data_IF_563881899292
#
_entry.id   IF_563881899292
#
_cell.length_a   1.000
_cell.length_b   1.000
_cell.length_c   1.000
_cell.angle_alpha   90.00
_cell.angle_beta   90.00
_cell.angle_gamma   90.00
#
_symmetry.space_group_name_H-M   'P 1'
#
loop_
_entity.id
_entity.type
_entity.pdbx_description
1 polymer ?
#
# COMPACT_ATOMS: atom_id res chain seq x y z
N UNK A 1 35.49 -36.21 -34.27
CA UNK A 1 35.55 -35.86 -32.88
C UNK A 1 34.77 -35.52 -32.26
N UNK A 2 34.48 -35.85 -31.15
CA UNK A 2 33.11 -36.25 -30.42
C UNK A 2 32.51 -35.15 -29.82
N UNK A 3 31.69 -34.34 -30.11
CA UNK A 3 30.80 -33.09 -29.54
C UNK A 3 30.36 -33.67 -28.24
N UNK A 4 30.78 -33.57 -27.09
CA UNK A 4 30.38 -34.20 -25.81
C UNK A 4 29.52 -33.10 -26.09
N UNK A 5 27.53 -33.73 -25.85
CA UNK A 5 26.81 -33.04 -24.88
C UNK A 5 27.29 -32.54 -23.87
N UNK A 6 26.83 -31.17 -23.46
CA UNK A 6 27.15 -30.54 -21.97
C UNK A 6 25.59 -30.72 -21.03
N UNK A 7 25.24 -31.73 -20.60
CA UNK A 7 24.75 -31.92 -19.45
C UNK A 7 24.55 -30.61 -18.77
N UNK A 8 23.35 -30.21 -18.76
CA UNK A 8 23.34 -28.95 -17.56
C UNK A 8 23.54 -29.32 -16.52
N UNK A 9 24.92 -28.61 -15.48
CA UNK A 9 25.66 -28.94 -14.54
C UNK A 9 24.90 -27.71 -13.43
N UNK A 10 23.63 -28.05 -12.59
CA UNK A 10 23.42 -27.56 -11.32
C UNK A 10 24.42 -27.25 -10.56
N UNK A 11 24.19 -26.13 -9.68
CA UNK A 11 25.45 -25.73 -8.70
C UNK A 11 24.92 -25.62 -7.68
N UNK A 12 25.37 -26.15 -6.03
CA UNK A 12 25.02 -26.06 -5.05
C UNK A 12 25.88 -25.06 -4.31
N UNK A 13 25.47 -24.19 -4.02
CA UNK A 13 26.30 -23.20 -2.89
C UNK A 13 25.49 -22.95 -1.63
N UNK A 14 26.38 -23.41 -0.42
CA UNK A 14 25.90 -23.15 0.92
C UNK A 14 25.72 -21.42 1.36
N UNK A 15 24.47 -21.02 1.83
CA UNK A 15 24.05 -19.44 1.64
C UNK A 15 24.82 -18.96 2.53
N UNK A 16 24.88 -19.73 3.83
CA UNK A 16 25.97 -19.11 4.60
C UNK A 16 27.38 -18.24 3.84
N UNK A 17 27.59 -18.92 2.41
CA UNK A 17 28.81 -18.68 1.76
C UNK A 17 28.22 -17.26 1.24
N UNK A 18 27.46 -16.86 0.73
CA UNK A 18 26.93 -15.41 0.27
C UNK A 18 26.95 -14.59 1.11
N UNK A 19 25.49 -15.14 2.03
CA UNK A 19 25.36 -13.91 3.49
C UNK A 19 25.79 -14.22 4.57
N UNK A 20 27.36 -14.42 5.24
CA UNK A 20 27.73 -14.71 6.87
C UNK A 20 26.59 -14.15 7.94
N UNK A 21 26.12 -15.21 8.40
CA UNK A 21 25.48 -14.71 9.33
C UNK A 21 25.55 -13.57 10.23
N UNK A 22 27.03 -13.37 10.65
CA UNK A 22 28.06 -12.19 11.72
C UNK A 22 27.41 -10.76 10.49
N UNK A 23 27.51 -11.04 9.36
CA UNK A 23 27.29 -9.94 8.72
C UNK A 23 25.85 -9.53 8.67
N UNK A 24 25.23 -10.47 8.27
CA UNK A 24 23.46 -10.19 8.32
C UNK A 24 22.49 -9.80 9.43
N UNK A 25 23.60 -9.76 11.00
CA UNK A 25 22.81 -9.56 12.04
C UNK A 25 23.69 -7.81 12.25
N UNK A 26 24.94 -7.88 11.57
CA UNK A 26 25.63 -6.44 11.67
C UNK A 26 24.45 -5.54 10.81
N UNK A 27 24.16 -6.08 9.41
CA UNK A 27 23.28 -5.32 8.83
C UNK A 27 21.75 -5.18 9.50
N UNK A 28 21.24 -6.06 10.16
CA UNK A 28 20.37 -5.89 11.08
C UNK A 28 20.01 -4.59 12.24
N UNK A 29 21.48 -5.07 12.78
CA UNK A 29 21.88 -3.66 14.10
C UNK A 29 21.69 -2.28 13.20
N UNK A 30 22.56 -2.05 12.04
CA UNK A 30 22.57 -0.59 11.31
C UNK A 30 21.08 -0.23 10.98
N UNK A 31 20.11 -1.02 10.72
CA UNK A 31 19.10 -0.80 10.48
C UNK A 31 18.05 -0.43 11.21
N UNK A 32 18.32 -1.27 12.28
CA UNK A 32 17.27 -1.34 14.20
C UNK A 32 18.05 0.51 14.30
N UNK A 33 19.12 0.72 14.41
CA UNK A 33 19.59 2.20 14.23
C UNK A 33 19.59 3.18 13.77
N UNK A 34 18.94 3.02 12.50
CA UNK A 34 18.70 4.13 11.85
C UNK A 34 16.78 4.19 12.48
N UNK A 35 16.02 2.82 12.08
CA UNK A 35 14.99 3.08 13.09
C UNK A 35 14.60 3.82 14.26
N UNK A 36 15.36 3.83 15.30
CA UNK A 36 15.68 4.42 16.18
C UNK A 36 15.97 6.24 16.37
N UNK A 37 16.90 6.39 15.04
CA UNK A 37 16.51 7.80 14.58
C UNK A 37 15.39 8.37 14.34
N UNK A 38 14.73 7.93 13.24
CA UNK A 38 13.86 7.98 12.12
C UNK A 38 12.52 8.43 13.65
N UNK A 39 12.53 7.57 14.23
CA UNK A 39 11.37 7.03 15.57
C UNK A 39 11.69 8.74 16.45
N UNK A 40 12.85 9.59 16.69
CA UNK A 40 13.38 10.56 17.46
C UNK A 40 12.80 11.78 16.06
N UNK A 41 12.70 11.75 15.04
CA UNK A 41 12.62 12.53 13.75
C UNK A 41 11.22 12.63 14.19
N UNK A 42 10.57 11.24 14.23
CA UNK A 42 8.70 11.57 14.11
C UNK A 42 7.95 11.78 15.04
N UNK A 43 8.40 11.67 16.50
CA UNK A 43 8.07 12.26 17.70
C UNK A 43 8.83 13.50 17.56
N UNK A 44 9.47 14.05 17.27
CA UNK A 44 9.78 15.49 17.47
C UNK A 44 8.55 16.28 16.24
N UNK A 45 8.59 15.79 15.08
CA UNK A 45 7.45 16.25 14.33
C UNK A 45 5.90 16.14 14.69
N UNK A 46 5.75 15.44 15.41
CA UNK A 46 4.40 15.07 16.06
C UNK A 46 4.28 16.55 17.46
N UNK A 47 5.24 16.69 17.98
CA UNK A 47 5.20 17.63 19.07
C UNK A 47 4.78 19.09 18.12
N UNK A 48 5.47 19.51 17.15
CA UNK A 48 5.05 20.23 16.33
C UNK A 48 3.97 20.00 15.68
N UNK A 49 2.64 19.20 15.30
CA UNK A 49 1.51 19.08 14.82
C UNK A 49 0.97 19.44 16.08
N UNK A 50 1.22 19.10 17.33
CA UNK A 50 0.19 19.58 18.55
C UNK A 50 0.98 20.58 18.60
N UNK A 51 1.73 21.53 18.78
CA UNK A 51 2.31 22.78 18.98
C UNK A 51 1.52 23.84 17.76
N UNK A 52 1.14 23.44 16.62
CA UNK A 52 0.33 23.75 15.76
C UNK A 52 -1.07 24.14 15.78
N UNK A 53 -0.99 22.76 16.12
CA UNK A 53 -2.94 22.75 16.45
C UNK A 53 -3.65 23.56 18.00
N UNK A 54 -2.40 23.68 18.96
CA UNK A 54 -2.61 24.54 19.91
C UNK A 54 -2.32 26.16 19.43
N UNK A 55 -1.50 26.32 19.15
CA UNK A 55 -1.15 27.71 18.28
C UNK A 55 -2.53 28.07 17.01
N UNK A 56 -2.99 27.56 16.41
CA UNK A 56 -4.68 27.78 15.89
C UNK A 56 -5.76 27.76 16.88
N UNK A 57 -5.88 27.03 17.67
CA UNK A 57 -6.94 27.37 18.60
C UNK A 57 -6.85 28.66 19.59
N UNK A 58 -5.41 29.12 19.95
CA UNK A 58 -5.09 30.36 20.61
C UNK A 58 -5.70 31.27 19.40
N UNK A 59 -4.31 31.48 18.56
CA UNK A 59 -4.78 32.97 17.13
C UNK A 59 -6.43 32.61 16.61
N UNK A 60 -7.93 31.29 16.85
CA UNK A 60 -8.77 31.63 16.61
C UNK A 60 -10.17 32.10 17.49
N UNK A 61 -9.00 32.01 19.22
CA UNK A 61 -9.97 32.94 20.63
C UNK A 61 -9.13 34.60 20.62
N UNK A 62 -7.94 34.79 19.97
CA UNK A 62 -7.35 36.07 20.42
C UNK A 62 -8.75 37.31 20.29
N UNK A 63 -9.01 37.27 18.74
CA UNK A 63 -9.96 38.21 18.54
C UNK A 63 -11.25 38.38 19.47
N UNK A 64 -11.61 37.05 20.12
CA UNK A 64 -12.77 36.81 21.02
C UNK A 64 -12.98 38.54 21.94
N UNK A 65 -12.01 38.77 22.53
CA UNK A 65 -11.78 40.22 23.22
C UNK A 65 -10.97 40.91 22.59
N UNK A 66 -11.28 42.15 22.72
CA UNK A 66 -10.32 43.78 22.12
C UNK A 66 -9.21 43.88 22.92
N UNK A 67 -8.83 43.17 23.77
CA UNK A 67 -7.56 43.28 24.81
C UNK A 67 -7.66 42.20 25.56
N UNK A 68 -6.60 41.34 26.17
CA UNK A 68 -6.30 40.43 27.11
C UNK A 68 -5.30 40.88 28.32
N UNK A 69 -5.13 40.66 29.52
CA UNK A 69 -4.33 40.99 30.43
C UNK A 69 -3.27 39.87 30.59
N UNK A 70 -2.12 40.52 30.17
CA UNK A 70 -1.03 38.99 30.44
C UNK A 70 0.65 39.30 30.85
N UNK A 71 1.09 37.83 31.49
CA UNK A 71 2.40 38.09 32.17
C UNK A 71 3.38 37.74 31.34
N UNK A 72 4.10 39.24 30.64
CA UNK A 72 5.09 38.75 29.25
C UNK A 72 6.62 38.22 30.05
N UNK A 73 7.00 37.10 29.87
CA UNK A 73 7.96 36.92 29.91
C UNK A 73 9.27 37.61 29.59
N UNK A 74 10.06 38.23 31.17
CA UNK A 74 11.47 38.77 30.84
C UNK A 74 12.67 38.13 31.28
N UNK A 75 13.43 37.70 30.36
CA UNK A 75 14.37 36.62 30.36
C UNK A 75 14.14 35.09 31.13
N UNK A 76 14.95 34.76 31.81
CA UNK A 76 14.59 33.10 32.15
C UNK A 76 13.71 33.23 33.30
N UNK A 77 13.43 34.01 34.07
CA UNK A 77 12.86 34.00 35.39
C UNK A 77 11.65 35.09 36.10
N UNK A 78 11.50 36.17 34.77
CA UNK A 78 10.94 37.32 35.52
C UNK A 78 9.98 37.36 34.61
N UNK A 79 8.81 38.07 35.13
CA UNK A 79 7.35 38.17 34.52
C UNK A 79 7.20 39.61 34.87
N UNK A 80 6.75 40.57 33.67
CA UNK A 80 5.63 41.73 34.40
C UNK A 80 4.42 41.60 33.52
N UNK A 81 3.80 42.60 34.14
CA UNK A 81 2.43 42.58 33.95
C UNK A 81 1.88 43.40 32.69
N UNK A 82 1.52 43.16 31.54
CA UNK A 82 1.00 43.62 30.35
C UNK A 82 -0.17 43.12 29.96
N UNK A 83 -0.42 44.16 28.59
CA UNK A 83 -2.45 43.53 28.25
C UNK A 83 -1.50 43.48 26.24
N UNK A 84 -2.26 42.53 25.95
CA UNK A 84 -2.69 42.32 24.56
C UNK A 84 -3.52 43.12 23.87
N UNK A 85 -2.67 43.83 22.97
CA UNK A 85 -3.83 44.95 22.04
C UNK A 85 -3.17 44.51 20.53
N UNK A 86 -4.76 44.76 20.03
CA UNK A 86 -4.54 44.49 18.50
C UNK A 86 -4.63 43.25 18.29
N UNK A 87 -5.33 41.93 19.07
CA UNK A 87 -5.79 40.92 18.89
C UNK A 87 -6.16 39.92 17.71
N UNK A 88 -6.41 40.73 16.88
CA UNK A 88 -6.73 40.51 15.33
C UNK A 88 -5.44 40.56 14.26
N UNK A 89 -3.98 41.20 15.01
CA UNK A 89 -3.21 41.29 13.96
C UNK A 89 -2.03 40.43 14.26
N UNK A 90 -1.32 39.89 13.59
CA UNK A 90 -0.47 39.01 13.69
C UNK A 90 1.10 39.26 12.81
N UNK A 91 2.14 39.23 13.72
CA UNK A 91 3.67 39.26 12.78
C UNK A 91 3.66 37.53 12.43
N UNK A 92 3.65 37.39 11.10
CA UNK A 92 3.58 35.80 10.49
C UNK A 92 4.84 35.63 10.02
N UNK A 93 5.95 34.68 10.42
CA UNK A 93 6.47 34.64 9.33
C UNK A 93 6.76 33.65 8.32
N UNK A 94 7.18 34.01 6.93
CA UNK A 94 6.66 33.89 5.99
C UNK A 94 7.39 32.91 5.30
N UNK A 95 8.97 32.64 5.36
CA UNK A 95 10.05 32.12 5.45
C UNK A 95 11.37 32.99 5.04
N UNK A 96 12.28 32.41 5.34
CA UNK A 96 13.72 33.13 5.34
C UNK A 96 13.77 34.59 6.06
N UNK A 97 13.49 34.64 6.82
CA UNK A 97 13.58 35.84 7.58
C UNK A 97 12.01 36.80 7.51
N UNK A 98 11.62 36.61 6.31
CA UNK A 98 10.32 37.37 6.03
C UNK A 98 9.40 37.40 6.77
N UNK A 99 8.85 38.36 7.02
CA UNK A 99 7.39 38.82 8.21
C UNK A 99 6.39 39.32 7.48
N UNK A 100 5.38 39.28 8.01
CA UNK A 100 4.30 40.29 7.09
C UNK A 100 2.98 40.22 8.17
N UNK A 101 2.66 41.20 8.31
CA UNK A 101 1.50 41.40 9.32
C UNK A 101 -0.34 40.96 8.22
N UNK A 102 -0.30 40.00 9.22
CA UNK A 102 -1.51 38.94 9.32
C UNK A 102 -2.72 38.81 9.92
N UNK A 103 -4.04 39.36 9.21
CA UNK A 103 -5.55 39.04 10.22
C UNK A 103 -5.31 37.60 11.12
N UNK A 104 -6.10 37.11 12.11
CA UNK A 104 -6.52 36.01 12.43
C UNK A 104 -6.36 35.08 11.15
N UNK A 105 -7.44 35.60 10.97
CA UNK A 105 -8.30 34.60 9.95
C UNK A 105 -7.20 34.01 8.72
N UNK A 106 -6.50 34.55 8.38
CA UNK A 106 -5.38 34.81 7.64
C UNK A 106 -4.16 33.86 8.11
N UNK A 107 -3.93 34.29 9.45
CA UNK A 107 -2.69 33.36 10.27
C UNK A 107 -3.35 31.84 10.48
N UNK A 108 -4.67 31.78 10.68
CA UNK A 108 -5.30 30.66 10.95
C UNK A 108 -5.49 29.76 9.49
N UNK A 109 -5.34 30.09 8.06
CA UNK A 109 -5.02 29.71 7.31
C UNK A 109 -4.03 29.22 6.92
N UNK A 110 -2.80 30.11 6.82
CA UNK A 110 -0.98 29.97 6.59
C UNK A 110 -1.10 28.42 8.05
N UNK A 111 -1.71 28.63 9.23
CA UNK A 111 -1.25 27.52 9.82
C UNK A 111 -1.62 25.89 9.27
N UNK A 112 -2.83 26.29 9.05
CA UNK A 112 -3.92 25.02 8.72
C UNK A 112 -2.76 24.54 7.66
N UNK A 113 -2.37 25.03 6.72
CA UNK A 113 -1.61 24.62 5.50
C UNK A 113 -0.53 24.13 5.73
N UNK A 114 0.32 24.70 7.01
CA UNK A 114 1.51 24.12 7.51
C UNK A 114 1.27 22.74 8.18
N UNK A 115 -0.08 22.69 8.99
CA UNK A 115 -0.39 21.16 9.30
C UNK A 115 -0.31 20.23 8.70
N UNK A 116 -0.87 20.58 7.42
CA UNK A 116 -0.94 19.52 5.95
C UNK A 116 0.23 18.87 6.02
N UNK A 117 1.25 19.98 6.26
CA UNK A 117 2.48 19.89 4.81
C UNK A 117 3.07 19.02 6.14
N UNK A 118 2.97 19.17 7.49
CA UNK A 118 3.54 17.98 8.83
C UNK A 118 3.35 16.82 8.77
N UNK A 119 1.53 16.87 8.38
CA UNK A 119 1.15 15.35 8.78
C UNK A 119 1.17 14.84 6.97
N UNK A 120 1.83 15.23 6.04
CA UNK A 120 2.98 15.10 5.11
C UNK A 120 4.16 13.93 5.59
N UNK A 121 3.99 15.23 6.08
CA UNK A 121 6.45 14.57 6.72
C UNK A 121 5.72 13.35 8.01
N UNK A 122 4.82 13.36 8.74
CA UNK A 122 4.80 12.16 9.68
C UNK A 122 4.11 10.73 8.60
N UNK A 123 3.28 11.06 7.52
CA UNK A 123 2.64 9.92 6.89
C UNK A 123 4.06 9.31 5.65
N UNK A 124 4.95 10.42 5.50
CA UNK A 124 6.13 9.88 4.55
C UNK A 124 7.35 9.18 5.89
N UNK A 125 7.53 9.52 6.93
CA UNK A 125 8.21 9.13 7.92
C UNK A 125 7.91 7.75 8.33
N UNK A 126 6.82 7.52 8.20
CA UNK A 126 5.98 6.24 9.05
C UNK A 126 6.03 5.19 8.08
N UNK A 127 5.68 5.81 6.52
CA UNK A 127 6.16 4.76 5.69
C UNK A 127 7.64 4.17 5.28
N UNK A 128 8.42 4.80 5.49
CA UNK A 128 9.51 4.87 5.58
C UNK A 128 10.28 4.46 6.75
N UNK A 129 9.75 4.13 8.07
CA UNK A 129 9.82 3.15 8.80
C UNK A 129 9.38 2.04 8.82
N UNK A 130 8.19 2.08 8.46
CA UNK A 130 7.53 0.36 7.91
C UNK A 130 8.79 -0.14 7.24
N UNK A 131 8.91 0.38 6.14
CA UNK A 131 10.14 -0.34 5.03
C UNK A 131 11.23 -0.42 5.51
N UNK A 132 12.12 0.40 6.67
CA UNK A 132 12.98 -0.20 7.08
C UNK A 132 12.59 -1.78 8.27
N UNK A 133 11.70 -1.82 8.93
CA UNK A 133 11.35 -2.03 10.03
C UNK A 133 10.75 -3.64 8.74
N UNK A 134 10.70 -3.92 7.60
CA UNK A 134 10.48 -4.90 6.86
C UNK A 134 12.18 -5.47 6.36
N UNK A 135 12.93 -4.48 6.00
CA UNK A 135 14.32 -4.71 5.36
C UNK A 135 15.13 -5.42 7.38
N UNK A 136 15.12 -5.01 8.13
CA UNK A 136 15.35 -5.04 9.13
C UNK A 136 15.07 -6.66 9.55
N UNK A 137 13.95 -7.04 9.92
CA UNK A 137 12.88 -8.47 9.15
C UNK A 137 13.36 -9.22 8.48
N UNK A 138 13.93 -9.23 6.91
CA UNK A 138 14.29 -9.65 6.24
C UNK A 138 16.37 -10.21 6.56
N UNK A 139 16.74 -9.19 7.37
CA UNK A 139 18.04 -9.23 7.73
C UNK A 139 18.23 -10.27 9.28
N UNK A 140 17.18 -10.34 9.64
CA UNK A 140 16.86 -11.10 10.80
C UNK A 140 16.70 -12.12 9.96
N UNK A 141 16.02 -12.75 9.12
CA UNK A 141 15.84 -14.09 8.69
C UNK A 141 16.88 -14.63 7.99
N UNK A 142 17.33 -13.92 6.85
CA UNK A 142 18.33 -14.08 6.08
C UNK A 142 19.90 -14.76 7.32
N UNK A 143 19.67 -14.00 8.29
CA UNK A 143 20.95 -14.44 9.40
C UNK A 143 20.33 -15.55 10.19
N UNK A 144 19.14 -16.07 10.29
CA UNK A 144 18.84 -17.39 10.97
C UNK A 144 19.09 -18.20 9.76
N UNK A 145 18.89 -18.16 8.66
CA UNK A 145 18.67 -19.35 7.58
C UNK A 145 19.82 -19.58 7.14
N UNK A 146 20.72 -18.43 7.33
CA UNK A 146 22.38 -18.94 6.97
C UNK A 146 23.13 -20.03 8.11
N UNK A 147 22.46 -19.20 9.12
CA UNK A 147 22.93 -20.46 10.75
C UNK A 147 22.07 -21.43 10.47
N UNK A 148 21.39 -22.08 10.09
CA UNK A 148 20.22 -23.15 9.89
C UNK A 148 21.05 -23.83 8.30
N UNK A 149 21.78 -23.69 7.60
CA UNK A 149 22.22 -24.13 7.02
C UNK A 149 22.30 -24.29 5.71
N UNK A 150 20.63 -23.26 5.25
CA UNK A 150 19.75 -23.10 3.90
C UNK A 150 21.57 -23.18 2.75
N UNK A 151 21.08 -23.94 1.81
CA UNK A 151 22.14 -24.04 0.44
C UNK A 151 20.99 -23.39 -0.99
N UNK A 152 21.82 -22.66 -1.89
CA UNK A 152 21.26 -22.28 -2.74
C UNK A 152 21.25 -23.12 -3.71
N UNK A 153 20.40 -23.46 -4.71
CA UNK A 153 20.58 -23.88 -5.88
C UNK A 153 20.22 -23.09 -6.87
N UNK A 154 21.37 -23.32 -7.95
CA UNK A 154 20.95 -22.80 -9.44
C UNK A 154 21.38 -23.31 -10.57
N UNK A 155 20.16 -23.80 -11.41
CA UNK A 155 20.52 -24.38 -12.51
C UNK A 155 20.46 -23.09 -13.73
N UNK A 156 21.33 -23.48 -14.90
CA UNK A 156 21.96 -22.49 -16.01
C UNK A 156 20.54 -22.69 -16.52
N UNK A 157 19.40 -21.70 -16.98
CA UNK A 157 18.35 -21.09 -17.96
C UNK A 157 18.58 -22.08 -19.36
N UNK A 158 18.19 -22.79 -19.90
CA UNK A 158 18.30 -23.31 -21.51
C UNK A 158 17.01 -22.95 -21.73
N UNK A 159 17.02 -21.99 -22.68
CA UNK A 159 15.74 -22.23 -23.45
C UNK A 159 15.71 -22.92 -24.82
N UNK A 160 14.62 -23.90 -24.13
CA UNK A 160 14.35 -25.19 -25.01
C UNK A 160 13.70 -24.50 -26.24
N UNK A 161 14.47 -24.45 -27.23
CA UNK A 161 13.89 -24.57 -28.87
C UNK A 161 12.93 -25.92 -28.78
N UNK A 162 11.34 -25.46 -28.28
CA UNK A 162 10.46 -26.47 -28.88
C UNK A 162 10.47 -27.34 -30.38
N UNK A 163 11.75 -28.18 -30.33
CA UNK A 163 11.88 -29.23 -32.02
C UNK A 163 10.23 -29.66 -31.47
N UNK A 164 9.13 -29.35 -32.25
CA UNK A 164 8.25 -30.21 -32.75
C UNK A 164 8.25 -31.26 -33.21
N UNK A 165 9.01 -32.16 -32.50
CA UNK A 165 9.19 -33.47 -32.67
C UNK A 165 7.96 -34.38 -32.76
N UNK A 166 7.28 -34.01 -33.59
CA UNK A 166 6.23 -34.91 -34.55
C UNK A 166 6.78 -36.17 -34.74
N UNK A 167 6.79 -37.60 -34.17
CA UNK A 167 7.06 -38.53 -34.68
C UNK A 167 7.08 -39.16 -35.36
N UNK A 168 7.01 -39.20 -36.67
CA UNK A 168 7.34 -39.83 -37.83
C UNK A 168 8.00 -40.98 -37.56
N UNK A 169 7.31 -42.36 -37.40
CA UNK A 169 7.43 -43.57 -37.48
C UNK A 169 8.25 -43.74 -38.37
N UNK A 170 9.84 -44.42 -37.82
CA UNK A 170 10.37 -45.36 -38.69
C UNK A 170 11.42 -46.04 -37.43
N UNK A 171 11.24 -47.49 -37.99
CA UNK A 171 12.09 -48.46 -37.40
C UNK A 171 13.13 -48.70 -36.05
N UNK A 172 12.62 -49.65 -35.61
CA UNK A 172 13.66 -50.50 -35.37
C UNK A 172 14.99 -50.41 -33.91
N UNK A 173 14.57 -51.33 -33.20
CA UNK A 173 15.48 -51.76 -31.87
C UNK A 173 15.85 -51.07 -30.62
N UNK A 174 15.95 -51.21 -29.62
CA UNK A 174 16.78 -51.48 -28.27
C UNK A 174 16.56 -50.60 -27.13
N UNK A 175 15.15 -50.94 -26.28
CA UNK A 175 15.39 -51.72 -24.88
C UNK A 175 15.71 -50.30 -23.74
N UNK A 176 14.57 -50.29 -23.01
CA UNK A 176 14.79 -49.11 -21.29
C UNK A 176 14.99 -48.04 -21.85
N UNK A 177 13.55 -47.24 -21.78
CA UNK A 177 13.22 -46.15 -21.75
C UNK A 177 11.52 -46.48 -20.70
N UNK A 178 11.64 -45.94 -19.21
CA UNK A 178 10.94 -45.25 -18.50
C UNK A 178 9.75 -44.75 -19.01
N UNK A 179 8.39 -45.43 -19.10
CA UNK A 179 7.44 -44.78 -19.24
C UNK A 179 6.67 -43.90 -18.26
N UNK A 180 6.37 -42.82 -18.32
CA UNK A 180 6.27 -42.07 -17.36
C UNK A 180 4.61 -42.09 -18.18
N UNK A 181 3.58 -42.53 -17.50
CA UNK A 181 2.35 -43.15 -17.79
C UNK A 181 1.83 -41.89 -17.86
N UNK A 182 1.89 -41.21 -19.58
CA UNK A 182 1.24 -40.23 -20.60
C UNK A 182 -0.53 -40.28 -19.91
N UNK A 183 -1.06 -41.91 -19.74
CA UNK A 183 -2.00 -42.22 -19.28
C UNK A 183 -2.63 -41.24 -18.44
N UNK A 184 -1.84 -40.74 -17.30
CA UNK A 184 -1.85 -40.16 -15.88
C UNK A 184 -2.55 -39.03 -16.11
N UNK A 185 -1.65 -38.85 -17.27
CA UNK A 185 -2.27 -36.92 -17.68
C UNK A 185 -2.93 -36.74 -18.18
N UNK A 186 -3.49 -37.66 -19.36
CA UNK A 186 -4.65 -37.56 -19.96
C UNK A 186 -5.69 -37.68 -19.42
N UNK A 187 -5.35 -38.61 -18.24
CA UNK A 187 -6.82 -39.03 -17.29
C UNK A 187 -7.06 -37.49 -16.53
N UNK A 188 -6.13 -37.01 -15.70
CA UNK A 188 -6.24 -35.66 -14.74
C UNK A 188 -6.65 -34.50 -16.18
N UNK A 189 -6.25 -34.52 -17.21
CA UNK A 189 -6.76 -33.56 -18.16
C UNK A 189 -8.07 -33.94 -18.21
N UNK A 190 -8.34 -34.87 -18.64
CA UNK A 190 -10.34 -35.10 -19.28
C UNK A 190 -10.97 -35.14 -17.93
N UNK A 191 -10.66 -35.07 -16.50
CA UNK A 191 -11.18 -35.31 -15.43
C UNK A 191 -11.39 -33.71 -15.00
N UNK A 192 -10.71 -32.30 -15.42
CA UNK A 192 -10.84 -31.41 -15.53
C UNK A 192 -11.62 -30.67 -16.48
N UNK A 193 -11.54 -31.28 -17.67
CA UNK A 193 -12.62 -30.44 -18.42
C UNK A 193 -14.05 -31.13 -18.40
N UNK A 194 -14.41 -32.29 -17.77
CA UNK A 194 -15.64 -32.64 -17.08
C UNK A 194 -16.14 -31.56 -16.02
N UNK A 195 -15.68 -31.44 -15.71
CA UNK A 195 -15.75 -30.64 -14.08
C UNK A 195 -16.00 -29.38 -14.62
N UNK A 196 -15.21 -28.48 -15.72
CA UNK A 196 -15.46 -27.21 -16.00
C UNK A 196 -16.92 -27.19 -16.80
N UNK A 197 -17.11 -28.41 -17.47
CA UNK A 197 -18.51 -28.34 -18.11
C UNK A 197 -19.73 -28.51 -17.18
N UNK A 198 -19.25 -29.11 -16.08
CA UNK A 198 -20.49 -29.57 -14.75
C UNK A 198 -20.64 -28.35 -14.70
N UNK A 199 -19.64 -27.23 -14.19
CA UNK A 199 -19.77 -25.89 -13.57
C UNK A 199 -20.35 -25.16 -14.65
N UNK A 200 -20.35 -25.14 -15.94
CA UNK A 200 -21.20 -24.18 -16.78
C UNK A 200 -22.94 -24.48 -16.79
N UNK A 201 -22.61 -25.76 -16.75
CA UNK A 201 -23.97 -26.34 -17.27
C UNK A 201 -25.24 -26.37 -15.56
N UNK A 202 -24.22 -26.10 -14.64
CA UNK A 202 -24.84 -25.94 -13.07
C UNK A 202 -25.25 -24.09 -13.04
N UNK A 203 -24.43 -23.29 -13.57
CA UNK A 203 -24.80 -21.92 -13.45
C UNK A 203 -25.59 -21.54 -14.77
N UNK A 204 -26.00 -22.33 -16.04
CA UNK A 204 -26.90 -22.31 -16.84
C UNK A 204 -28.26 -22.51 -16.34
N UNK A 205 -28.47 -23.95 -15.34
CA UNK A 205 -29.66 -24.31 -14.57
C UNK A 205 -30.23 -23.20 -13.31
N UNK A 206 -29.24 -22.30 -13.09
CA UNK A 206 -29.32 -21.35 -12.01
C UNK A 206 -29.92 -20.10 -12.21
N UNK A 207 -29.90 -20.10 -13.80
CA UNK A 207 -30.34 -18.66 -14.58
C UNK A 207 -31.85 -19.03 -15.28
N UNK A 208 -31.96 -20.61 -15.55
CA UNK A 208 -33.71 -20.79 -15.95
C UNK A 208 -34.45 -20.53 -14.84
N UNK A 209 -34.18 -20.74 -13.28
CA UNK A 209 -34.94 -21.49 -12.30
C UNK A 209 -35.51 -19.38 -12.01
N UNK A 210 -34.73 -18.74 -12.52
CA UNK A 210 -35.31 -17.17 -12.30
C UNK A 210 -36.44 -16.57 -12.73
N UNK A 211 -36.49 -17.13 -14.18
CA UNK A 211 -37.66 -16.38 -15.34
C UNK A 211 -39.22 -16.86 -14.94
N UNK A 212 -39.14 -17.86 -13.85
CA UNK A 212 -41.07 -18.40 -14.31
C UNK A 212 -41.86 -18.01 -13.10
N UNK A 213 -41.52 -17.24 -12.14
CA UNK A 213 -42.28 -17.04 -11.27
C UNK A 213 -42.71 -15.14 -11.54
N UNK A 214 -44.27 -15.28 -12.24
CA UNK A 214 -45.37 -14.15 -11.79
C UNK A 214 -45.30 -13.34 -12.85
N UNK A 215 -45.99 -13.26 -14.32
CA UNK A 215 -46.98 -13.03 -14.67
C UNK A 215 -48.30 -13.09 -14.47
N UNK A 216 -48.80 -12.33 -13.98
CA UNK A 216 -50.72 -12.81 -13.99
C UNK A 216 -51.29 -12.24 -12.35
N UNK A 217 -51.73 -10.95 -12.71
CA UNK A 217 -52.99 -10.35 -12.22
C UNK A 217 -54.15 -9.68 -13.23
N UNK A 218 -55.09 -9.81 -14.07
CA UNK A 218 -56.05 -9.02 -14.69
C UNK A 218 -56.82 -8.05 -13.75
N UNK A 219 -57.34 -6.95 -14.09
CA UNK A 219 -58.21 -6.20 -13.77
C UNK A 219 -59.41 -6.18 -13.56
N UNK A 220 -60.83 -5.30 -14.09
CA UNK A 220 -61.00 -4.18 -13.53
C UNK A 220 -61.73 -3.53 -12.71
N UNK A 221 -61.97 -2.22 -12.72
CA UNK A 221 -63.33 -1.55 -12.57
C UNK A 221 -62.88 0.14 -12.76
N UNK A 222 -64.06 0.17 -14.01
CA UNK A 222 -64.18 1.77 -14.60
C UNK A 222 -64.51 3.08 -13.20
N UNK A 223 -63.89 4.46 -14.24
CA UNK A 223 -64.32 5.52 -14.38
C UNK A 223 -63.75 6.48 -15.12
N UNK A 224 -64.01 6.68 -16.28
CA UNK A 224 -63.91 7.89 -17.03
C UNK A 224 -62.98 9.00 -16.73
N UNK A 225 -62.11 9.79 -17.27
CA UNK A 225 -62.40 10.89 -18.38
C UNK A 225 -61.12 11.57 -18.52
N UNK A 226 -60.78 11.62 -20.12
CA UNK A 226 -59.77 12.39 -20.63
C UNK A 226 -59.82 13.85 -20.17
N UNK A 227 -58.86 14.67 -19.72
CA UNK A 227 -58.40 15.57 -21.17
C UNK A 227 -57.43 16.14 -20.87
N UNK A 228 -56.36 16.37 -22.07
CA UNK A 228 -55.22 16.48 -22.45
C UNK A 228 -55.16 18.44 -21.90
N UNK A 229 -54.10 19.01 -21.63
CA UNK A 229 -53.58 19.99 -22.44
C UNK A 229 -52.44 20.46 -21.90
N UNK A 230 -51.29 21.07 -22.46
CA UNK A 230 -50.22 22.14 -22.27
C UNK A 230 -51.12 23.44 -22.20
N UNK A 231 -50.47 24.64 -21.16
CA UNK A 231 -49.98 25.56 -21.79
C UNK A 231 -49.58 26.21 -20.10
N UNK A 232 -48.23 26.66 -20.71
CA UNK A 232 -47.63 28.43 -20.25
C UNK A 232 -48.57 29.20 -19.63
N UNK A 233 -47.40 29.82 -19.53
CA UNK A 233 -47.53 31.62 -18.68
C UNK A 233 -47.82 32.16 -17.20
N UNK A 234 -46.29 32.95 -16.60
CA UNK A 234 -46.68 34.07 -15.98
C UNK A 234 -47.63 33.94 -14.67
N UNK A 235 -46.41 34.63 -13.87
CA UNK A 235 -46.51 36.20 -13.65
C UNK A 235 -45.18 36.26 -12.55
#
# INVERSE_FOLDING_TARGET
MEEAATGGRGTVTPFASMFPASEAQKAAKRVEEKIGEKQKELDSIKEFVTENTNLINLVSRLPDELNHDIMVPFGKAAFFPGRLIHTNEFMVLLGDGYYAERTAKQTVEILTRRGKTLDSQVESLMANMKDLKAEASFFDVTASEAAEGLVEIREDYVEEKFREKHSKSDDKNNDKQVEFEDDEYARIMSRLDELEKEELEAEAEEVDAKDDVESDVEQPDAAENNDESDTDEQS
#
